data_IF_155073737936
#
_entry.id   IF_155073737936
#
_cell.length_a   1.000
_cell.length_b   1.000
_cell.length_c   1.000
_cell.angle_alpha   90.00
_cell.angle_beta   90.00
_cell.angle_gamma   90.00
#
_symmetry.space_group_name_H-M   'P 1'
#
loop_
_entity.id
_entity.type
_entity.pdbx_description
1 polymer ?
#
# COMPACT_ATOMS: atom_id res chain seq x y z
N UNK A 1 30.20 -28.05 15.63
CA UNK A 1 29.28 -28.39 14.35
C UNK A 1 28.20 -26.92 14.39
N UNK A 2 28.07 -26.40 12.82
CA UNK A 2 27.52 -25.23 12.68
C UNK A 2 25.96 -25.43 12.86
N UNK A 3 25.08 -24.31 13.46
CA UNK A 3 24.10 -25.05 13.72
C UNK A 3 23.11 -24.38 12.67
N UNK A 4 22.13 -24.50 11.79
CA UNK A 4 21.53 -23.80 11.06
C UNK A 4 20.31 -23.31 11.96
N UNK A 5 19.96 -22.55 11.85
CA UNK A 5 18.74 -22.12 12.35
C UNK A 5 17.46 -21.87 10.82
N UNK A 6 16.50 -22.82 11.37
CA UNK A 6 15.57 -22.89 10.24
C UNK A 6 14.19 -21.44 10.58
N UNK A 7 14.45 -20.67 9.75
CA UNK A 7 12.89 -19.82 10.09
C UNK A 7 11.86 -19.88 8.89
N UNK A 8 10.42 -19.79 9.21
CA UNK A 8 9.47 -19.94 8.31
C UNK A 8 9.13 -18.37 7.92
N UNK A 9 9.37 -17.79 6.33
CA UNK A 9 9.10 -16.86 5.98
C UNK A 9 7.55 -15.87 6.47
N UNK A 10 7.80 -15.49 7.11
CA UNK A 10 5.95 -14.90 7.56
C UNK A 10 5.22 -14.08 6.62
N UNK A 11 5.83 -14.14 5.22
CA UNK A 11 4.43 -14.03 4.37
C UNK A 11 4.21 -15.18 3.55
N UNK A 12 5.29 -15.96 3.47
CA UNK A 12 4.75 -16.80 1.91
C UNK A 12 5.05 -18.11 2.41
N UNK A 13 5.84 -18.48 3.68
CA UNK A 13 6.40 -19.83 4.25
C UNK A 13 7.04 -20.59 3.68
N UNK A 14 7.97 -19.89 3.07
CA UNK A 14 9.21 -20.50 2.44
C UNK A 14 10.03 -20.86 4.01
N UNK A 15 10.49 -22.06 3.78
CA UNK A 15 11.74 -22.06 4.64
C UNK A 15 13.10 -21.38 4.51
N UNK A 16 13.78 -20.65 5.51
CA UNK A 16 15.04 -20.03 5.46
C UNK A 16 15.99 -20.30 6.40
N UNK A 17 17.53 -20.70 6.31
CA UNK A 17 18.47 -20.91 6.78
C UNK A 17 19.36 -19.72 6.91
N UNK A 18 19.99 -19.97 7.89
CA UNK A 18 20.95 -18.76 7.92
C UNK A 18 21.84 -19.52 9.15
N UNK A 19 23.05 -18.96 8.39
CA UNK A 19 24.72 -19.78 9.03
C UNK A 19 25.22 -18.80 10.37
N UNK A 20 24.31 -17.66 10.41
CA UNK A 20 24.84 -17.00 11.74
C UNK A 20 23.58 -16.28 12.71
N UNK A 21 24.17 -15.93 14.06
CA UNK A 21 22.66 -15.04 15.11
C UNK A 21 22.47 -14.27 14.48
N UNK A 22 23.27 -13.47 13.14
CA UNK A 22 22.31 -12.59 12.86
C UNK A 22 20.97 -12.41 12.09
N UNK A 23 20.53 -13.44 12.89
CA UNK A 23 19.27 -14.02 12.00
C UNK A 23 18.10 -13.42 12.85
N UNK A 24 18.27 -12.55 13.81
CA UNK A 24 17.03 -11.82 14.76
C UNK A 24 16.02 -10.25 13.44
N UNK A 25 16.76 -10.48 12.56
CA UNK A 25 16.39 -9.29 12.02
C UNK A 25 15.76 -9.88 10.45
N UNK A 26 15.93 -10.94 10.14
CA UNK A 26 15.25 -11.47 8.56
C UNK A 26 14.27 -13.07 9.21
N UNK A 27 12.78 -12.20 8.98
CA UNK A 27 11.62 -13.07 9.49
C UNK A 27 12.02 -13.51 7.98
N UNK A 28 11.60 -12.92 6.91
CA UNK A 28 11.51 -13.02 5.26
C UNK A 28 12.36 -13.53 4.26
N UNK A 29 12.11 -14.76 3.69
CA UNK A 29 13.00 -15.18 2.57
C UNK A 29 13.40 -13.68 1.53
N UNK A 30 12.88 -12.41 1.24
CA UNK A 30 13.03 -11.60 0.26
C UNK A 30 12.90 -10.32 0.34
N UNK A 31 12.97 -9.43 0.30
CA UNK A 31 12.73 -7.85 0.91
C UNK A 31 11.57 -7.91 0.27
N UNK A 32 10.87 -8.04 -0.84
CA UNK A 32 9.02 -8.60 -1.30
C UNK A 32 8.82 -8.70 -0.60
N UNK A 33 8.89 -10.05 0.21
CA UNK A 33 7.89 -10.70 1.41
C UNK A 33 8.05 -9.45 3.11
N UNK A 34 8.91 -9.03 2.89
CA UNK A 34 8.66 -8.35 3.90
C UNK A 34 8.12 -6.91 3.67
N UNK A 35 8.66 -6.40 2.23
CA UNK A 35 7.68 -5.12 2.08
C UNK A 35 5.94 -5.27 2.14
N UNK A 36 5.31 -6.65 1.85
CA UNK A 36 4.22 -7.32 1.54
C UNK A 36 3.56 -6.82 3.33
N UNK A 37 4.50 -7.45 3.90
CA UNK A 37 3.59 -7.92 5.34
C UNK A 37 3.63 -6.35 5.75
N UNK A 38 4.98 -5.77 6.05
CA UNK A 38 4.92 -3.83 6.47
C UNK A 38 3.64 -3.53 5.92
N UNK A 39 3.59 -3.56 4.63
CA UNK A 39 2.49 -3.19 3.59
C UNK A 39 1.15 -3.39 4.64
N UNK A 40 0.86 -4.68 4.99
CA UNK A 40 -0.17 -5.15 4.86
C UNK A 40 -0.74 -4.74 7.09
N UNK A 41 0.38 -4.80 7.58
CA UNK A 41 0.35 -3.93 9.03
C UNK A 41 0.19 -2.85 9.12
N UNK A 42 0.61 -1.94 8.17
CA UNK A 42 0.02 -0.10 7.85
C UNK A 42 -1.33 -0.24 7.29
N UNK A 43 -1.89 -0.90 6.12
CA UNK A 43 -3.31 -0.85 6.12
C UNK A 43 -4.12 -1.53 7.11
N UNK A 44 -3.44 -2.19 7.97
CA UNK A 44 -4.62 -2.74 8.94
C UNK A 44 -4.36 -1.13 10.53
N UNK A 45 -3.57 -0.87 10.33
CA UNK A 45 -3.14 0.59 10.93
C UNK A 45 -4.17 1.70 10.68
N UNK A 46 -4.32 1.62 9.19
CA UNK A 46 -5.08 2.95 8.76
C UNK A 46 -6.86 2.56 8.78
N UNK A 47 -6.73 1.32 8.86
CA UNK A 47 -8.37 1.30 8.90
C UNK A 47 -8.90 1.43 10.30
N UNK A 48 -8.07 0.58 11.30
CA UNK A 48 -8.47 1.03 12.72
C UNK A 48 -8.67 2.51 13.20
N UNK A 49 -7.20 3.57 12.86
CA UNK A 49 -6.96 4.57 13.47
C UNK A 49 -8.28 5.42 12.26
N UNK A 50 -8.72 5.09 10.78
CA UNK A 50 -9.93 5.57 10.30
C UNK A 50 -9.18 7.11 9.36
N UNK A 51 -7.73 6.96 9.34
CA UNK A 51 -6.99 7.85 8.82
C UNK A 51 -5.87 7.40 8.19
N UNK A 52 -5.31 7.88 7.17
CA UNK A 52 -3.70 7.41 6.25
C UNK A 52 -2.81 8.82 6.94
N UNK A 53 -1.45 8.11 7.00
CA UNK A 53 -0.20 8.94 7.09
C UNK A 53 -0.34 10.07 5.79
N UNK A 54 -0.11 11.33 6.40
CA UNK A 54 -0.29 12.54 5.43
C UNK A 54 0.98 12.19 4.45
N UNK A 55 0.87 11.38 3.46
CA UNK A 55 1.92 11.02 2.83
C UNK A 55 1.19 10.63 1.48
N UNK A 56 1.53 11.55 0.49
CA UNK A 56 0.28 10.77 -0.91
C UNK A 56 1.08 9.91 -1.39
N UNK A 57 2.18 9.10 -0.95
CA UNK A 57 2.71 7.66 -1.64
C UNK A 57 1.92 6.31 -1.22
N UNK A 58 1.68 6.86 0.26
CA UNK A 58 0.84 5.46 1.37
C UNK A 58 -0.48 5.66 0.84
N UNK A 59 -1.14 6.67 0.84
CA UNK A 59 -2.60 7.56 0.36
C UNK A 59 -2.94 6.88 -0.84
N UNK A 60 -2.27 7.13 -1.92
CA UNK A 60 -2.26 6.46 -3.24
C UNK A 60 -2.01 4.96 -2.86
N UNK A 61 -1.29 4.61 -2.25
CA UNK A 61 -1.19 3.37 -2.64
C UNK A 61 -2.30 2.26 -1.41
N UNK A 62 -2.67 2.80 -0.97
CA UNK A 62 -3.89 2.42 0.16
C UNK A 62 -5.49 2.55 -0.79
N UNK A 63 -5.48 3.67 -1.68
CA UNK A 63 -6.72 3.99 -2.12
C UNK A 63 -6.53 3.02 -3.14
N UNK A 64 -5.76 2.94 -4.04
CA UNK A 64 -5.64 1.87 -5.15
C UNK A 64 -5.96 0.48 -4.59
N UNK A 65 -5.00 -0.14 -3.48
CA UNK A 65 -5.36 -1.23 -2.94
C UNK A 65 -6.60 -2.03 -2.57
N UNK A 66 -7.92 -0.72 -2.38
CA UNK A 66 -8.93 -0.97 -1.71
C UNK A 66 -9.71 -0.28 -2.84
N UNK A 67 -9.75 0.29 -3.77
CA UNK A 67 -11.08 0.56 -4.93
C UNK A 67 -10.18 0.01 -5.96
N UNK A 68 -9.08 -0.12 -6.46
CA UNK A 68 -8.82 -0.37 -7.88
C UNK A 68 -8.10 0.79 -8.44
N UNK A 69 -7.71 0.45 -9.81
CA UNK A 69 -6.95 1.34 -10.70
C UNK A 69 -7.70 2.05 -11.20
N UNK A 70 -8.96 3.05 -10.80
CA UNK A 70 -9.83 3.41 -11.91
C UNK A 70 -10.56 4.82 -10.86
N UNK A 71 -11.10 5.83 -11.74
CA UNK A 71 -11.56 6.93 -11.08
C UNK A 71 -12.74 7.07 -10.96
N UNK A 72 -13.05 7.21 -9.86
CA UNK A 72 -14.04 6.74 -8.53
C UNK A 72 -15.55 7.93 -9.02
N UNK A 73 -15.03 9.14 -9.58
CA UNK A 73 -16.08 9.88 -10.13
C UNK A 73 -16.86 9.22 -12.26
N UNK A 74 -16.06 8.63 -12.67
CA UNK A 74 -16.44 8.66 -13.94
C UNK A 74 -16.19 7.20 -14.86
N UNK A 75 -15.49 6.18 -13.46
CA UNK A 75 -15.65 4.95 -13.90
C UNK A 75 -14.06 4.88 -14.85
N UNK A 76 -13.58 5.78 -15.69
CA UNK A 76 -11.97 5.29 -16.37
C UNK A 76 -11.09 4.33 -15.83
N UNK A 77 -10.61 3.52 -16.71
CA UNK A 77 -9.76 2.76 -16.45
C UNK A 77 -8.34 2.81 -16.96
N UNK A 78 -8.61 3.02 -18.45
CA UNK A 78 -7.43 3.07 -19.29
C UNK A 78 -8.30 4.29 -20.36
N UNK A 79 -6.90 4.89 -20.63
CA UNK A 79 -7.11 5.91 -21.71
C UNK A 79 -6.15 5.36 -22.75
N UNK A 80 -5.86 5.33 -24.29
CA UNK A 80 -5.19 5.23 -24.67
C UNK A 80 -4.31 4.08 -24.61
N UNK A 81 -5.06 2.56 -24.38
CA UNK A 81 -4.34 1.11 -23.91
C UNK A 81 -3.57 1.71 -22.49
N UNK A 82 -3.53 2.82 -21.78
CA UNK A 82 -2.48 2.79 -20.70
C UNK A 82 -3.59 2.80 -19.22
N UNK A 83 -2.82 2.52 -18.42
CA UNK A 83 -3.66 3.04 -17.14
C UNK A 83 -3.94 4.53 -16.75
N UNK A 84 -4.86 4.87 -16.60
CA UNK A 84 -5.03 6.09 -16.83
C UNK A 84 -4.80 6.93 -15.39
N UNK A 85 -3.85 7.99 -15.95
CA UNK A 85 -3.65 8.72 -14.32
C UNK A 85 -4.10 9.21 -13.50
N UNK A 86 -4.00 8.97 -12.16
CA UNK A 86 -5.46 9.29 -10.94
C UNK A 86 -4.99 9.77 -9.91
N UNK A 87 -5.21 10.40 -9.72
CA UNK A 87 -4.62 12.18 -8.06
C UNK A 87 -5.19 11.66 -6.95
N UNK A 88 -4.69 12.06 -6.12
CA UNK A 88 -5.36 11.78 -4.72
C UNK A 88 -6.28 13.24 -4.06
N UNK A 89 -7.44 12.77 -4.18
CA UNK A 89 -8.68 14.07 -3.77
C UNK A 89 -9.03 14.49 -2.91
N UNK A 90 -8.77 15.29 -2.11
CA UNK A 90 -9.47 15.40 -0.50
C UNK A 90 -11.55 16.16 -1.05
N UNK A 91 -11.91 14.72 -0.74
CA UNK A 91 -13.45 15.30 -0.95
C UNK A 91 -13.82 17.15 -0.26
N UNK A 92 -13.58 16.98 0.61
CA UNK A 92 -14.43 18.10 1.51
C UNK A 92 -13.29 19.92 1.40
N UNK A 93 -11.98 19.71 0.18
CA UNK A 93 -11.03 20.42 -0.12
C UNK A 93 -9.73 20.98 0.42
N UNK A 94 -10.43 19.99 2.14
CA UNK A 94 -9.07 20.19 2.92
C UNK A 94 -8.13 18.99 2.88
N UNK A 95 -6.84 20.01 2.28
CA UNK A 95 -5.02 19.37 2.29
C UNK A 95 -4.83 18.45 3.76
N UNK A 96 -5.34 19.08 4.55
CA UNK A 96 -4.92 18.70 5.76
C UNK A 96 -5.90 17.78 6.88
N UNK A 97 -7.15 16.97 5.67
CA UNK A 97 -7.55 16.03 5.97
C UNK A 97 -7.33 14.33 5.74
N UNK A 98 -6.80 13.76 6.01
CA UNK A 98 -6.24 12.81 5.84
C UNK A 98 -6.90 11.10 6.31
N UNK A 99 -8.47 11.62 6.66
CA UNK A 99 -9.31 10.64 6.90
C UNK A 99 -9.47 9.72 5.69
N UNK A 100 -9.48 8.34 5.35
CA UNK A 100 -10.08 7.55 4.77
C UNK A 100 -11.40 7.93 3.96
N UNK A 101 -12.43 8.26 4.76
CA UNK A 101 -13.72 8.87 4.17
C UNK A 101 -13.39 9.77 3.38
N UNK A 102 -12.67 10.78 3.43
CA UNK A 102 -12.05 11.94 2.81
C UNK A 102 -11.19 12.16 1.78
N UNK A 103 -10.91 10.78 1.80
CA UNK A 103 -10.14 10.27 0.35
C UNK A 103 -10.56 9.73 -1.04
N UNK A 104 -10.09 10.09 -2.19
CA UNK A 104 -10.84 9.60 -3.33
C UNK A 104 -9.38 9.26 -4.40
N UNK A 105 -9.52 8.66 -5.06
CA UNK A 105 -8.53 8.73 -6.45
C UNK A 105 -9.09 8.99 -7.47
N UNK A 106 -9.49 10.05 -8.46
CA UNK A 106 -10.00 10.46 -9.36
C UNK A 106 -8.84 10.47 -10.92
N UNK A 107 -9.39 10.57 -12.01
CA UNK A 107 -8.66 10.75 -13.41
C UNK A 107 -8.44 12.72 -13.34
N UNK A 108 -7.36 13.22 -13.75
CA UNK A 108 -6.84 14.37 -14.42
C UNK A 108 -8.31 15.26 -14.73
N UNK A 109 -9.29 14.68 -15.53
CA UNK A 109 -10.02 15.37 -16.28
C UNK A 109 -11.54 15.51 -14.74
N UNK A 110 -11.14 14.67 -13.87
CA UNK A 110 -12.62 15.01 -12.80
C UNK A 110 -12.25 15.96 -11.78
N UNK A 111 -10.28 15.72 -11.70
CA UNK A 111 -10.25 16.50 -11.01
C UNK A 111 -9.94 18.16 -11.23
N UNK A 112 -10.11 18.27 -12.50
CA UNK A 112 -10.20 19.65 -13.02
C UNK A 112 -11.21 20.26 -13.13
N UNK A 113 -12.28 19.47 -13.16
CA UNK A 113 -13.33 19.78 -12.78
C UNK A 113 -14.34 19.95 -11.69
N UNK A 114 -13.48 19.65 -10.69
CA UNK A 114 -14.51 19.58 -9.16
C UNK A 114 -13.43 20.70 -8.54
#
# INVERSE_FOLDING_TARGET
>A
MRIRREYLCECCGTKIYFKYSKASANKFCSSKCQWEVEWRDKKLRFEERGFVDPNSKSARRYLLDRFGHICIICELEVWQNKPIPLVCDHINGNSDDWAIDNLRMICCNCDALT
#
